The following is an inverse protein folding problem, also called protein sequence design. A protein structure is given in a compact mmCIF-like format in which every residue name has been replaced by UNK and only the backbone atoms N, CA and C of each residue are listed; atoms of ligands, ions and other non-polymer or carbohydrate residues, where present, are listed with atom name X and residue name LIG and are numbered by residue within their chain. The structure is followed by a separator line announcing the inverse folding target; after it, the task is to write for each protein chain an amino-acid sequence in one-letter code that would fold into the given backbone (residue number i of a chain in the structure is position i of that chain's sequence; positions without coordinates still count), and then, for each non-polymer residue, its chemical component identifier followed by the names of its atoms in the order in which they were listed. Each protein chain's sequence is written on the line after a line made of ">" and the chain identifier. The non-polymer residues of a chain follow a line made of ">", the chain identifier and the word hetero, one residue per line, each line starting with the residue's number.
data_IF_224731982093
#
_entry.id   IF_224731982093
#
_cell.length_a   1.000
_cell.length_b   1.000
_cell.length_c   1.000
_cell.angle_alpha   90.00
_cell.angle_beta   90.00
_cell.angle_gamma   90.00
#
_symmetry.space_group_name_H-M   'P 1'
#
loop_
_entity.id
_entity.type
_entity.pdbx_description
1 polymer ?
#
# COMPACT_ATOMS: atom_id res chain seq x y z
N UNK A 1 18.25 -19.21 8.24
CA UNK A 1 17.49 -19.37 7.28
C UNK A 1 16.94 -17.64 6.95
N UNK A 2 17.68 -17.81 5.51
CA UNK A 2 17.67 -15.73 4.94
C UNK A 2 16.73 -16.24 3.72
N UNK A 3 15.89 -15.23 3.10
CA UNK A 3 15.10 -15.49 1.90
C UNK A 3 14.94 -13.99 1.44
N UNK A 4 15.59 -14.01 -0.04
CA UNK A 4 16.27 -13.07 -0.75
C UNK A 4 15.40 -13.24 -1.94
N UNK A 5 15.01 -11.91 -2.57
CA UNK A 5 14.23 -11.41 -3.80
C UNK A 5 15.88 -11.27 -4.86
N UNK A 6 16.32 -11.61 -5.34
CA UNK A 6 17.23 -11.91 -6.44
C UNK A 6 16.74 -11.78 -8.27
N UNK A 7 17.34 -10.75 -8.66
CA UNK A 7 17.18 -10.58 -10.50
C UNK A 7 17.17 -12.10 -11.53
N UNK A 8 16.04 -12.97 -12.35
CA UNK A 8 15.37 -13.90 -12.63
C UNK A 8 17.03 -14.37 -13.22
N UNK A 9 18.38 -13.37 -13.66
CA UNK A 9 18.95 -14.19 -14.18
C UNK A 9 20.15 -14.91 -13.24
N UNK A 10 19.90 -14.47 -11.70
CA UNK A 10 20.94 -14.52 -11.13
C UNK A 10 21.23 -16.55 -10.67
N UNK A 11 22.46 -17.02 -10.86
CA UNK A 11 21.97 -18.82 -10.48
C UNK A 11 22.13 -19.18 -9.02
N UNK A 12 21.83 -19.61 -8.22
CA UNK A 12 22.47 -20.46 -6.79
C UNK A 12 23.54 -20.61 -6.70
N UNK A 13 24.88 -20.65 -7.64
CA UNK A 13 26.11 -20.31 -7.35
C UNK A 13 26.63 -19.10 -7.03
N UNK A 14 25.87 -17.88 -8.32
CA UNK A 14 26.36 -16.51 -8.02
C UNK A 14 25.46 -16.22 -6.83
N UNK A 15 24.78 -16.60 -6.32
CA UNK A 15 24.50 -15.94 -4.57
C UNK A 15 25.29 -16.08 -3.91
N UNK A 16 25.78 -17.52 -3.90
CA UNK A 16 27.07 -18.00 -2.82
C UNK A 16 28.09 -17.34 -2.92
N UNK A 17 28.12 -16.95 -4.31
CA UNK A 17 29.64 -16.30 -4.15
C UNK A 17 29.79 -14.88 -4.51
N UNK A 18 28.32 -14.30 -4.65
CA UNK A 18 28.09 -12.97 -3.85
C UNK A 18 28.15 -12.53 -2.63
N UNK A 19 27.35 -13.69 -1.88
CA UNK A 19 27.60 -13.09 -0.29
C UNK A 19 28.70 -13.65 0.42
N UNK A 20 29.63 -14.66 -0.27
CA UNK A 20 31.02 -14.65 0.02
C UNK A 20 31.76 -13.54 0.25
N UNK A 21 31.75 -12.91 -1.60
CA UNK A 21 32.11 -11.56 -1.78
C UNK A 21 32.25 -10.37 -1.28
N UNK A 22 31.05 -10.00 -1.94
CA UNK A 22 30.03 -8.67 -1.08
C UNK A 22 29.82 -8.50 0.42
N UNK A 23 29.65 -9.20 0.62
CA UNK A 23 29.35 -9.68 2.29
C UNK A 23 29.98 -10.20 3.19
N UNK A 24 31.02 -11.42 2.70
CA UNK A 24 31.52 -12.40 3.60
C UNK A 24 31.02 -13.34 4.57
N UNK A 25 29.86 -13.51 3.73
CA UNK A 25 28.53 -14.73 4.51
C UNK A 25 28.97 -15.60 3.97
N UNK A 26 29.52 -17.00 4.28
CA UNK A 26 29.25 -18.53 3.89
C UNK A 26 27.74 -18.79 3.69
N UNK A 27 27.74 -19.40 2.53
CA UNK A 27 26.13 -19.96 2.17
C UNK A 27 26.72 -21.48 2.22
N UNK A 28 25.88 -22.04 3.06
CA UNK A 28 25.87 -23.62 3.28
C UNK A 28 25.14 -24.33 1.96
N UNK A 29 23.40 -23.60 1.81
CA UNK A 29 22.90 -24.45 1.13
C UNK A 29 21.92 -23.07 0.45
N UNK A 30 22.24 -23.46 -1.02
CA UNK A 30 20.91 -22.23 -1.63
C UNK A 30 19.45 -22.73 -2.45
N UNK A 31 18.38 -22.48 -1.53
CA UNK A 31 16.98 -23.18 -2.70
C UNK A 31 16.71 -22.15 -3.04
N UNK A 32 15.94 -22.13 -4.57
CA UNK A 32 15.63 -21.32 -5.31
C UNK A 32 14.38 -21.41 -5.97
N UNK A 33 12.95 -20.38 -6.05
CA UNK A 33 12.21 -20.87 -6.99
C UNK A 33 12.00 -19.83 -7.35
N UNK A 34 10.35 -19.74 -8.30
CA UNK A 34 10.19 -18.82 -9.28
C UNK A 34 8.72 -18.52 -8.66
N UNK A 35 8.41 -17.17 -8.10
CA UNK A 35 6.81 -16.92 -7.83
C UNK A 35 6.72 -15.94 -9.16
N UNK A 36 5.14 -16.87 -10.19
CA UNK A 36 4.46 -16.58 -11.45
C UNK A 36 3.70 -15.32 -10.81
N UNK A 37 3.55 -14.11 -11.35
CA UNK A 37 2.85 -13.10 -11.28
C UNK A 37 1.72 -13.29 -11.61
N UNK A 38 0.45 -13.06 -10.89
CA UNK A 38 -0.96 -13.08 -11.32
C UNK A 38 -1.22 -12.45 -13.12
N UNK A 39 -1.48 -13.02 -13.83
CA UNK A 39 -1.77 -12.44 -15.60
C UNK A 39 -2.99 -10.56 -14.86
N UNK A 40 -2.79 -10.11 -15.49
CA UNK A 40 -3.29 -8.41 -15.51
C UNK A 40 -3.41 -7.59 -17.15
N UNK A 41 -4.53 -7.20 -16.87
CA UNK A 41 -4.77 -6.36 -17.98
C UNK A 41 -3.72 -5.01 -17.88
N UNK A 42 -2.79 -4.26 -19.00
CA UNK A 42 -2.21 -2.89 -18.64
C UNK A 42 -1.10 -3.33 -17.24
N UNK A 43 -0.33 -2.43 -17.25
CA UNK A 43 0.61 -2.27 -16.20
C UNK A 43 -0.38 -1.64 -15.14
N UNK A 44 0.47 -2.40 -13.61
CA UNK A 44 -0.55 -1.83 -12.38
C UNK A 44 -0.37 -0.04 -12.32
N UNK A 45 0.53 0.71 -12.88
CA UNK A 45 0.65 2.27 -12.77
C UNK A 45 -0.41 2.86 -14.00
N UNK A 46 -0.38 1.90 -14.96
CA UNK A 46 -2.16 2.75 -16.14
C UNK A 46 -2.86 3.26 -15.34
N UNK A 47 -3.31 4.60 -15.77
CA UNK A 47 -4.54 5.64 -15.55
C UNK A 47 -5.83 4.19 -16.45
N UNK A 48 -5.36 4.09 -17.78
CA UNK A 48 -6.28 3.44 -18.20
C UNK A 48 -5.92 2.34 -18.47
N UNK A 49 -6.20 0.87 -18.24
CA UNK A 49 -6.03 -0.42 -18.02
C UNK A 49 -5.93 -0.73 -19.84
N UNK A 50 -4.66 -0.76 -20.63
CA UNK A 50 -4.64 -1.57 -21.66
C UNK A 50 -5.46 -2.57 -21.76
N UNK A 51 -6.56 -2.48 -22.82
CA UNK A 51 -7.08 -4.18 -22.93
C UNK A 51 -5.93 -5.47 -23.27
N UNK A 52 -4.91 -5.15 -23.22
CA UNK A 52 -3.91 -6.39 -23.41
C UNK A 52 -3.42 -6.96 -22.17
N UNK A 53 -3.65 -8.18 -22.11
CA UNK A 53 -3.80 -9.50 -21.11
C UNK A 53 -2.52 -9.43 -21.08
N UNK A 54 -1.59 -9.30 -19.97
CA UNK A 54 0.15 -9.61 -19.61
C UNK A 54 0.23 -10.36 -18.91
N UNK A 55 1.37 -11.30 -18.67
CA UNK A 55 1.88 -11.58 -17.61
C UNK A 55 2.71 -10.99 -17.44
N UNK A 56 3.28 -9.90 -15.81
CA UNK A 56 4.09 -9.27 -15.71
C UNK A 56 5.69 -10.31 -14.62
N UNK A 57 6.58 -10.09 -15.21
CA UNK A 57 7.91 -10.97 -14.61
C UNK A 57 7.71 -11.31 -13.66
N UNK A 58 8.21 -12.47 -13.47
CA UNK A 58 8.28 -13.26 -12.24
C UNK A 58 9.04 -12.83 -11.84
N UNK A 59 9.05 -13.11 -9.99
CA UNK A 59 9.63 -12.53 -9.44
C UNK A 59 10.46 -14.50 -8.42
N UNK A 60 11.92 -13.70 -8.66
CA UNK A 60 12.79 -14.84 -8.61
C UNK A 60 13.15 -14.95 -6.58
N UNK A 61 12.75 -15.53 -5.92
CA UNK A 61 12.93 -15.65 -4.32
C UNK A 61 14.30 -17.14 -4.33
N UNK A 62 15.18 -16.84 -3.62
CA UNK A 62 16.50 -17.28 -2.86
C UNK A 62 16.23 -17.87 -1.36
N UNK A 63 16.03 -18.74 -1.05
CA UNK A 63 16.35 -18.98 0.50
C UNK A 63 17.96 -19.57 0.72
N UNK A 64 17.90 -19.19 1.86
CA UNK A 64 19.96 -19.20 1.90
C UNK A 64 20.01 -20.04 3.26
N UNK A 65 20.40 -21.05 3.61
CA UNK A 65 20.84 -21.77 4.68
C UNK A 65 22.33 -21.19 5.33
N UNK A 66 22.72 -19.70 6.01
CA UNK A 66 23.48 -18.91 6.08
C UNK A 66 24.23 -19.76 7.54
N UNK A 67 25.95 -20.08 6.80
CA UNK A 67 26.66 -20.35 7.59
C UNK A 67 26.66 -19.16 9.02
N UNK A 68 27.43 -19.56 10.22
CA UNK A 68 28.18 -18.58 11.42
C UNK A 68 28.87 -17.16 10.52
N UNK A 69 27.89 -16.06 10.86
CA UNK A 69 28.79 -14.98 9.93
C UNK A 69 29.71 -14.16 11.01
N UNK A 70 30.36 -13.45 10.59
CA UNK A 70 31.43 -12.85 11.43
C UNK A 70 30.84 -12.22 13.23
N UNK A 71 29.56 -12.43 13.54
CA UNK A 71 29.53 -12.40 14.85
C UNK A 71 28.91 -13.87 15.58
N UNK A 72 29.73 -14.52 15.25
CA UNK A 72 29.65 -15.85 15.31
C UNK A 72 28.38 -16.07 16.15
N UNK A 73 27.12 -15.87 16.05
CA UNK A 73 25.77 -16.68 16.28
C UNK A 73 24.66 -17.04 14.39
N UNK A 74 23.73 -17.13 14.74
CA UNK A 74 22.59 -17.40 14.06
C UNK A 74 21.93 -15.90 13.80
N UNK A 75 21.81 -15.32 12.58
CA UNK A 75 20.80 -14.14 12.04
C UNK A 75 20.01 -14.04 12.62
N UNK A 76 19.16 -13.45 13.19
CA UNK A 76 17.44 -13.09 14.14
C UNK A 76 17.30 -11.55 13.39
N UNK A 77 16.02 -11.86 12.75
CA UNK A 77 16.22 -9.78 12.83
C UNK A 77 15.79 -9.40 14.28
N UNK A 78 15.77 -7.99 14.56
CA UNK A 78 15.45 -7.53 15.13
C UNK A 78 13.92 -7.44 15.87
N UNK A 79 13.57 -7.08 16.75
CA UNK A 79 12.18 -6.97 16.73
C UNK A 79 11.46 -5.83 16.30
N UNK A 80 10.52 -5.71 15.56
CA UNK A 80 9.79 -4.28 15.19
C UNK A 80 10.06 -2.97 16.53
N UNK A 81 10.63 -2.19 15.38
CA UNK A 81 10.87 -0.92 16.52
C UNK A 81 8.92 -0.61 17.00
N UNK A 82 9.05 0.24 18.02
CA UNK A 82 7.13 0.45 18.44
C UNK A 82 6.94 2.13 17.96
N UNK A 83 8.51 2.81 18.00
CA UNK A 83 7.97 4.29 17.29
C UNK A 83 8.89 4.45 15.99
N UNK A 84 7.32 4.91 15.24
CA UNK A 84 7.68 4.50 14.04
C UNK A 84 7.26 5.65 13.15
N UNK A 85 7.06 7.25 13.88
CA UNK A 85 7.47 8.79 13.89
C UNK A 85 8.24 9.07 12.78
N UNK A 86 9.15 9.02 12.50
CA UNK A 86 10.22 9.02 11.44
C UNK A 86 10.42 8.76 10.16
N UNK A 87 9.18 7.78 10.19
CA UNK A 87 8.60 6.87 9.28
C UNK A 87 6.95 7.68 8.57
N UNK A 88 7.05 8.65 9.17
CA UNK A 88 5.30 8.89 8.98
C UNK A 88 4.10 8.12 8.76
N UNK A 89 3.97 6.98 9.96
CA UNK A 89 2.98 6.32 10.29
C UNK A 89 1.88 6.88 9.82
N UNK A 90 1.16 8.09 10.80
CA UNK A 90 0.32 7.88 10.63
C UNK A 90 0.04 8.87 9.43
N UNK A 91 0.65 9.45 8.63
CA UNK A 91 -0.49 9.64 7.25
C UNK A 91 -0.29 8.75 6.33
N UNK A 92 0.53 7.58 6.51
CA UNK A 92 0.71 6.48 5.76
C UNK A 92 -0.20 5.64 6.02
N UNK A 93 -0.84 5.07 7.16
CA UNK A 93 -1.99 5.22 7.77
C UNK A 93 -3.46 5.47 7.10
N UNK A 94 -3.72 7.14 7.27
CA UNK A 94 -5.06 7.68 6.77
C UNK A 94 -4.56 7.78 5.22
N UNK A 95 -3.58 7.75 4.71
CA UNK A 95 -3.59 7.15 2.93
C UNK A 95 -4.39 6.11 2.66
N UNK A 96 -3.66 5.13 3.54
CA UNK A 96 -4.20 3.65 3.06
C UNK A 96 -5.46 3.40 3.51
N UNK A 97 -6.18 3.95 4.47
CA UNK A 97 -7.24 3.63 4.89
C UNK A 97 -8.35 4.42 3.57
N UNK A 98 -8.02 5.75 3.39
CA UNK A 98 -8.72 6.28 2.15
C UNK A 98 -8.88 5.78 0.57
N UNK A 99 -7.37 5.12 0.64
CA UNK A 99 -7.21 3.85 -0.28
C UNK A 99 -7.92 2.85 -0.35
N UNK A 100 -8.21 2.31 0.50
CA UNK A 100 -9.37 1.01 0.95
C UNK A 100 -10.76 1.50 0.78
N UNK A 101 -10.66 2.50 1.32
CA UNK A 101 -12.22 3.23 1.23
C UNK A 101 -12.33 3.35 -0.39
N UNK A 102 -11.72 3.75 -0.90
CA UNK A 102 -12.30 4.41 -2.51
C UNK A 102 -12.10 3.43 -3.27
N UNK A 103 -11.06 2.02 -2.74
CA UNK A 103 -11.57 0.98 -3.56
C UNK A 103 -12.55 0.00 -3.39
N UNK A 104 -12.84 -0.01 -2.23
CA UNK A 104 -14.05 -0.60 -1.92
C UNK A 104 -15.34 0.00 -2.35
N UNK A 105 -15.13 1.10 -2.52
CA UNK A 105 -16.89 1.79 -3.16
C UNK A 105 -17.04 1.61 -4.66
N UNK A 106 -15.11 1.16 -5.56
CA UNK A 106 -15.48 0.86 -6.80
C UNK A 106 -16.00 -0.53 -7.38
N UNK A 107 -15.49 -1.12 -6.03
CA UNK A 107 -16.03 -2.51 -5.80
C UNK A 107 -17.68 -3.30 -5.70
N UNK A 108 -18.41 -2.38 -5.02
CA UNK A 108 -19.46 -2.32 -4.20
C UNK A 108 -20.37 -1.22 -4.91
N UNK A 109 -20.81 -1.77 -6.09
CA UNK A 109 -21.40 -0.50 -6.54
C UNK A 109 -23.01 -0.85 -6.54
N UNK A 110 -23.36 -1.55 -5.39
CA UNK A 110 -24.86 -2.35 -5.29
C UNK A 110 -25.07 -1.88 -3.95
N UNK A 111 -24.03 -1.76 -2.65
CA UNK A 111 -24.73 -1.26 -1.23
C UNK A 111 -24.51 0.31 -1.33
N UNK A 112 -25.66 1.04 -0.79
CA UNK A 112 -25.91 2.00 -0.62
C UNK A 112 -25.03 2.29 0.90
N UNK A 113 -24.03 2.27 1.10
CA UNK A 113 -23.19 3.12 2.23
C UNK A 113 -24.25 4.14 2.36
N UNK A 114 -24.32 4.29 4.16
CA UNK A 114 -24.67 5.80 4.35
C UNK A 114 -23.78 6.91 3.94
N UNK A 115 -23.79 7.83 3.95
CA UNK A 115 -23.12 8.87 3.18
C UNK A 115 -22.27 9.62 4.52
N UNK A 116 -20.73 9.39 4.40
CA UNK A 116 -19.93 10.29 5.58
C UNK A 116 -20.60 10.92 6.25
N UNK A 117 -21.16 12.22 5.69
CA UNK A 117 -22.08 13.46 6.07
C UNK A 117 -23.46 12.80 6.58
N UNK A 118 -23.92 11.86 6.47
CA UNK A 118 -25.25 11.73 7.22
C UNK A 118 -25.84 12.70 8.16
N UNK A 119 -24.39 12.50 9.50
CA UNK A 119 -25.12 12.70 10.38
C UNK A 119 -25.09 14.64 10.82
N UNK A 120 -24.50 15.22 10.37
CA UNK A 120 -24.33 16.87 9.80
C UNK A 120 -25.84 17.23 9.13
N UNK A 121 -26.11 16.16 7.84
CA UNK A 121 -26.98 16.37 6.92
C UNK A 121 -28.51 16.17 7.95
N UNK A 122 -28.39 15.12 8.87
CA UNK A 122 -29.67 15.13 9.42
C UNK A 122 -29.72 16.36 10.54
N UNK A 123 -28.68 16.94 10.98
CA UNK A 123 -28.46 18.01 11.66
C UNK A 123 -29.25 18.92 11.04
N UNK A 124 -29.20 19.29 9.61
CA UNK A 124 -29.10 20.29 8.88
C UNK A 124 -30.73 20.29 8.52
N UNK A 125 -30.97 18.79 8.22
CA UNK A 125 -32.63 18.86 8.09
C UNK A 125 -33.87 19.14 9.42
N UNK A 126 -33.03 18.44 10.58
CA UNK A 126 -33.73 18.96 11.79
C UNK A 126 -33.64 20.38 12.43
N UNK A 127 -32.53 21.31 11.98
CA UNK A 127 -32.34 22.61 12.05
C UNK A 127 -33.59 23.56 11.28
N UNK A 128 -33.67 22.51 9.83
CA UNK A 128 -34.70 23.74 8.79
C UNK A 128 -36.09 23.34 9.52
N UNK A 129 -36.55 21.97 9.66
CA UNK A 129 -37.58 21.67 10.70
C UNK A 129 -38.12 21.98 11.49
N UNK A 130 -37.68 22.31 12.06
CA UNK A 130 -37.58 23.09 13.64
C UNK A 130 -37.51 24.56 13.48
N UNK A 131 -37.51 25.37 12.61
CA UNK A 131 -37.65 26.76 11.75
C UNK A 131 -36.32 27.50 12.59
N UNK A 132 -35.42 26.73 13.05
CA UNK A 132 -34.23 27.65 13.13
C UNK A 132 -33.02 28.32 12.62
N UNK A 133 -33.43 27.43 11.07
CA UNK A 133 -32.81 28.12 9.99
C UNK A 133 -33.38 27.99 8.97
N UNK A 134 -33.72 29.47 7.97
CA UNK A 134 -34.54 29.28 6.85
C UNK A 134 -33.71 28.64 5.69
N UNK A 135 -34.35 28.19 5.02
CA UNK A 135 -33.89 27.55 3.43
C UNK A 135 -33.42 28.73 2.60
N UNK A 136 -32.37 28.88 1.92
CA UNK A 136 -31.50 29.56 1.08
C UNK A 136 -31.04 29.35 -0.27
N UNK A 137 -31.43 29.79 -1.49
CA UNK A 137 -30.65 29.37 -2.56
C UNK A 137 -29.50 29.52 -2.76
N UNK A 138 -28.91 28.21 -3.51
CA UNK A 138 -27.18 29.26 -3.87
C UNK A 138 -26.80 29.96 -3.94
N UNK A 139 -27.00 30.63 -4.29
CA UNK A 139 -26.94 32.14 -5.22
C UNK A 139 -26.99 32.95 -4.15
N UNK A 140 -27.72 32.89 -3.31
CA UNK A 140 -27.78 34.31 -2.25
C UNK A 140 -26.69 34.31 -1.15
N UNK A 141 -25.96 33.30 -1.28
CA UNK A 141 -24.88 32.57 -0.19
C UNK A 141 -23.56 33.46 -0.79
N UNK A 142 -23.37 33.55 -1.95
CA UNK A 142 -22.16 34.25 -2.92
C UNK A 142 -22.06 35.46 -2.40
N UNK A 143 -23.48 36.30 -2.50
CA UNK A 143 -23.83 37.64 -2.91
C UNK A 143 -23.46 37.97 -1.45
N UNK A 144 -23.85 37.51 -0.63
CA UNK A 144 -23.36 37.74 0.88
C UNK A 144 -22.05 37.75 1.64
N UNK A 145 -21.01 37.06 0.74
CA UNK A 145 -19.73 36.91 1.00
C UNK A 145 -18.62 38.08 -0.03
N UNK A 146 -19.15 38.63 -0.95
CA UNK A 146 -18.30 39.16 -1.99
C UNK A 146 -18.74 40.76 -1.44
N UNK A 147 -18.74 41.25 -0.30
CA UNK A 147 -19.16 43.01 0.28
C UNK A 147 -18.32 42.60 1.10
N UNK A 148 -17.72 42.04 1.78
CA UNK A 148 -16.53 42.17 2.72
C UNK A 148 -14.90 42.36 1.99
N UNK A 149 -14.76 43.53 1.31
CA UNK A 149 -13.32 43.70 0.67
C UNK A 149 -12.71 44.98 0.69
#
# INVERSE_FOLDING_TARGET
>A
MACFQVPLNINKLDMKDYLWNCYGVPALSVRSYIQQQKVRAGKANDIIPQRRWARPKSTKRMIVELGEGQHGGPFVWPDPIENLEPWDKASYDELRTEQEEQSSVAQRRWERRPMKNKDILAKQAQELLSGSKKWQPMQTIYARNGTDS
#
